data_IF_175500406504
#
_entry.id   IF_175500406504
#
_cell.length_a   1.000
_cell.length_b   1.000
_cell.length_c   1.000
_cell.angle_alpha   90.00
_cell.angle_beta   90.00
_cell.angle_gamma   90.00
#
_symmetry.space_group_name_H-M   'P 1'
#
loop_
_entity.id
_entity.type
_entity.pdbx_description
1 polymer ?
#
# COMPACT_ATOMS: atom_id res chain seq x y z
N UNK A 1 -5.80 0.83 -22.58
CA UNK A 1 -4.18 0.77 -23.19
C UNK A 1 -3.79 0.16 -21.98
N UNK A 2 -3.03 -1.02 -22.04
CA UNK A 2 -2.47 -1.89 -21.27
C UNK A 2 -1.37 -1.04 -20.12
N UNK A 3 -1.05 -1.63 -18.95
CA UNK A 3 -0.17 -1.23 -18.24
C UNK A 3 1.37 -1.04 -18.85
N UNK A 4 2.33 -0.53 -18.32
CA UNK A 4 3.76 -0.82 -19.23
C UNK A 4 3.99 -2.17 -17.93
N UNK A 5 4.82 -2.76 -18.31
CA UNK A 5 5.60 -3.72 -17.33
C UNK A 5 6.03 -3.83 -16.39
N UNK A 6 6.38 -2.39 -15.76
CA UNK A 6 7.01 -2.10 -14.86
C UNK A 6 5.89 -1.84 -13.97
N UNK A 7 4.69 -1.49 -14.29
CA UNK A 7 3.85 -0.65 -13.09
C UNK A 7 3.05 -2.20 -13.02
N UNK A 8 3.07 -3.00 -13.79
CA UNK A 8 2.46 -3.96 -13.19
C UNK A 8 2.85 -5.00 -12.21
N UNK A 9 4.19 -5.24 -12.97
CA UNK A 9 5.17 -5.89 -12.07
C UNK A 9 5.42 -5.19 -10.11
N UNK A 10 4.95 -3.81 -10.60
CA UNK A 10 4.74 -3.26 -9.14
C UNK A 10 3.71 -3.41 -8.44
N UNK A 11 2.39 -3.59 -9.21
CA UNK A 11 0.91 -3.40 -8.48
C UNK A 11 0.91 -5.06 -7.97
N UNK A 12 1.24 -5.89 -8.62
CA UNK A 12 1.60 -7.57 -8.06
C UNK A 12 2.02 -7.73 -7.50
N UNK A 13 3.19 -7.13 -7.09
CA UNK A 13 4.13 -6.93 -5.64
C UNK A 13 3.16 -6.49 -4.37
N UNK A 14 2.83 -5.72 -4.90
CA UNK A 14 2.54 -4.79 -3.52
C UNK A 14 1.21 -5.43 -3.20
N UNK A 15 0.33 -5.62 -3.90
CA UNK A 15 -1.14 -6.14 -3.54
C UNK A 15 -0.75 -7.34 -3.12
N UNK A 16 0.20 -8.05 -3.03
CA UNK A 16 0.39 -9.40 -2.88
C UNK A 16 1.03 -8.99 -1.41
N UNK A 17 1.02 -8.03 -0.95
CA UNK A 17 2.14 -7.65 0.42
C UNK A 17 0.70 -6.91 1.21
N UNK A 18 -0.22 -6.86 0.89
CA UNK A 18 -1.03 -6.01 1.73
C UNK A 18 -1.41 -6.50 2.88
N UNK A 19 -2.10 -8.01 2.55
CA UNK A 19 -2.17 -8.88 3.92
C UNK A 19 -1.19 -8.99 4.85
N UNK A 20 0.04 -8.74 4.83
CA UNK A 20 1.00 -8.76 5.84
C UNK A 20 1.20 -7.35 5.99
N UNK A 21 1.02 -6.58 5.34
CA UNK A 21 1.25 -5.08 5.84
C UNK A 21 0.33 -4.77 6.54
N UNK A 22 -0.93 -5.16 6.63
CA UNK A 22 -2.49 -4.99 7.39
C UNK A 22 -2.19 -5.94 8.73
N UNK A 23 -1.56 -6.34 9.04
CA UNK A 23 -1.15 -7.47 10.07
C UNK A 23 -0.19 -6.77 11.13
N UNK A 24 0.45 -6.26 10.64
CA UNK A 24 1.96 -5.60 11.23
C UNK A 24 1.19 -4.84 11.62
N UNK A 25 0.37 -3.37 10.64
CA UNK A 25 -0.19 -1.96 10.95
C UNK A 25 -1.04 -2.38 12.33
N UNK A 26 -2.06 -3.57 12.19
CA UNK A 26 -2.79 -3.53 13.24
C UNK A 26 -2.67 -4.18 14.38
N UNK A 27 -1.12 -4.41 14.35
CA UNK A 27 -0.77 -4.70 15.91
C UNK A 27 0.08 -3.70 16.45
N UNK A 28 -0.16 -2.17 16.06
CA UNK A 28 0.12 -1.40 16.44
C UNK A 28 -0.98 -0.67 17.20
N UNK A 29 -0.36 0.38 18.32
CA UNK A 29 -1.76 1.26 18.59
C UNK A 29 -2.20 1.92 18.72
N UNK A 30 -3.10 2.72 18.40
CA UNK A 30 -3.92 3.25 17.78
C UNK A 30 -3.27 4.92 17.33
N UNK A 31 -2.42 5.31 18.31
CA UNK A 31 -1.54 6.16 18.18
C UNK A 31 -0.64 5.67 17.25
N UNK A 32 -0.06 5.09 17.11
CA UNK A 32 1.01 4.69 16.21
C UNK A 32 0.80 4.28 14.51
N UNK A 33 -0.64 4.03 14.38
CA UNK A 33 -1.00 3.27 13.51
C UNK A 33 -0.60 4.66 12.49
N UNK A 34 -1.00 6.01 12.79
CA UNK A 34 -0.99 7.10 11.59
C UNK A 34 0.65 6.77 11.12
N UNK A 35 1.52 7.46 11.93
CA UNK A 35 3.11 6.88 11.54
C UNK A 35 3.41 5.42 10.93
N UNK A 36 2.77 4.22 11.22
CA UNK A 36 2.88 3.58 10.26
C UNK A 36 2.29 3.05 8.95
N UNK A 37 1.14 4.06 8.98
CA UNK A 37 0.41 3.99 7.63
C UNK A 37 1.26 5.35 6.89
N UNK A 38 2.34 5.85 7.56
CA UNK A 38 3.06 7.36 6.80
C UNK A 38 4.35 6.02 6.56
N UNK A 39 4.73 5.62 6.76
CA UNK A 39 5.90 4.75 6.71
C UNK A 39 5.69 3.23 6.01
N UNK A 40 4.61 2.87 5.38
CA UNK A 40 4.08 1.98 4.43
C UNK A 40 3.82 2.80 3.20
N UNK A 41 3.32 3.97 3.08
CA UNK A 41 3.49 4.89 2.00
C UNK A 41 4.48 4.87 1.18
N UNK A 42 5.57 5.72 1.98
CA UNK A 42 6.57 5.91 1.80
C UNK A 42 7.58 4.46 1.34
N UNK A 43 7.45 3.70 1.69
CA UNK A 43 7.82 2.39 0.97
C UNK A 43 7.64 1.79 -0.21
N UNK A 44 6.23 1.81 -0.17
CA UNK A 44 5.29 1.66 -1.31
C UNK A 44 5.55 2.86 -2.94
N UNK A 45 5.88 3.92 -2.42
CA UNK A 45 6.34 4.87 -3.03
C UNK A 45 8.04 4.79 -3.77
N UNK A 46 8.49 4.34 -3.08
CA UNK A 46 10.26 4.07 -3.17
C UNK A 46 10.00 2.76 -4.01
N UNK A 47 8.67 1.65 -3.95
CA UNK A 47 9.17 0.28 -4.48
C UNK A 47 8.58 0.73 -6.24
N UNK A 48 7.67 1.73 -6.25
CA UNK A 48 7.17 2.03 -7.14
C UNK A 48 8.09 2.67 -8.41
N UNK A 49 9.13 3.37 -7.65
CA UNK A 49 10.13 4.31 -7.86
C UNK A 49 11.09 3.46 -8.52
N UNK A 50 11.80 2.50 -7.66
CA UNK A 50 12.27 1.04 -8.28
C UNK A 50 12.21 0.42 -8.98
N UNK A 51 10.83 0.22 -9.31
CA UNK A 51 10.08 -0.47 -10.53
C UNK A 51 10.23 -0.23 -11.67
N UNK A 52 10.67 1.56 -12.01
CA UNK A 52 10.32 1.94 -12.83
C UNK A 52 9.08 3.22 -13.14
N UNK A 53 7.94 3.01 -12.37
CA UNK A 53 6.72 3.86 -12.48
C UNK A 53 7.42 5.28 -12.05
N UNK A 54 6.73 6.34 -13.19
CA UNK A 54 7.22 7.89 -13.14
C UNK A 54 6.29 8.47 -11.86
N UNK A 55 6.10 9.62 -11.44
CA UNK A 55 5.88 9.93 -10.69
C UNK A 55 3.83 10.28 -10.29
N UNK A 56 3.51 10.21 -12.06
CA UNK A 56 2.02 10.23 -11.77
C UNK A 56 1.86 9.06 -11.65
N UNK A 57 2.37 7.58 -12.03
CA UNK A 57 2.07 6.70 -11.71
C UNK A 57 2.02 6.45 -10.52
N UNK A 58 3.58 6.39 -9.61
CA UNK A 58 3.94 6.45 -8.55
C UNK A 58 2.69 6.69 -7.25
N UNK A 59 2.14 8.43 -7.86
CA UNK A 59 1.13 8.39 -7.09
C UNK A 59 -0.32 8.34 -7.17
N UNK A 60 -0.68 7.75 -8.13
CA UNK A 60 -1.72 6.96 -8.41
C UNK A 60 -1.79 5.65 -7.85
N UNK A 61 -0.97 4.82 -7.72
CA UNK A 61 -0.95 3.66 -7.45
C UNK A 61 -0.52 2.94 -6.10
N UNK A 62 0.07 4.24 -5.62
CA UNK A 62 0.17 5.04 -3.86
C UNK A 62 -1.18 4.75 -3.45
N UNK A 63 -1.29 5.46 -3.78
CA UNK A 63 -2.86 6.32 -3.22
C UNK A 63 -4.01 5.29 -3.11
N UNK A 64 -3.75 4.62 -4.38
CA UNK A 64 -4.99 3.13 -4.74
C UNK A 64 -4.68 2.11 -3.59
N UNK A 65 -3.24 1.91 -3.23
CA UNK A 65 -2.67 0.66 -2.13
C UNK A 65 -3.05 1.09 -1.17
N UNK A 66 -2.53 2.26 -0.49
CA UNK A 66 -3.15 3.09 0.82
C UNK A 66 -4.65 2.99 1.48
N UNK A 67 -5.61 3.25 0.14
CA UNK A 67 -7.02 3.33 0.40
C UNK A 67 -7.11 1.51 1.03
N UNK A 68 -6.43 0.84 0.10
CA UNK A 68 -7.17 -0.78 0.16
C UNK A 68 -6.39 -1.41 1.99
N UNK A 69 -5.15 -0.63 1.67
CA UNK A 69 -4.63 -0.62 3.23
C UNK A 69 -5.41 -1.02 4.40
N UNK A 70 -5.97 0.79 4.38
CA UNK A 70 -6.50 0.94 5.40
C UNK A 70 -7.40 0.03 5.52
N UNK A 71 -8.51 0.35 4.59
CA UNK A 71 -9.86 -0.80 4.71
C UNK A 71 -9.26 -1.99 5.33
N UNK A 72 -8.40 -2.67 5.08
CA UNK A 72 -7.70 -4.17 5.74
C UNK A 72 -7.96 -3.86 6.82
N UNK A 73 -6.62 -3.16 7.70
CA UNK A 73 -6.58 -2.61 8.89
C UNK A 73 -7.92 -2.24 9.34
N UNK A 74 -9.19 -1.60 9.17
CA UNK A 74 -10.26 -0.98 9.80
C UNK A 74 -11.35 -2.15 9.99
N UNK A 75 -11.23 -3.02 8.72
CA UNK A 75 -11.77 -3.75 8.34
C UNK A 75 -13.22 -5.00 9.51
N UNK A 76 -11.92 -5.91 10.16
CA UNK A 76 -12.32 -6.83 11.19
C UNK A 76 -13.34 -6.27 12.36
N UNK A 77 -12.85 -5.23 12.30
CA UNK A 77 -13.84 -4.78 13.98
C UNK A 77 -15.43 -4.39 13.15
N UNK A 78 -15.77 -3.75 11.93
CA UNK A 78 -16.75 -3.52 11.33
C UNK A 78 -17.46 -4.41 10.73
N UNK A 79 -16.94 -5.99 10.62
CA UNK A 79 -17.15 -6.88 9.91
C UNK A 79 -18.37 -7.63 11.10
N UNK A 80 -17.64 -7.49 12.76
CA UNK A 80 -19.16 -8.15 13.56
C UNK A 80 -20.09 -7.24 13.58
#
# INVERSE_FOLDING_TARGET
>A
MPLSEEVDKFVKVACASLPRVSEIIAAFSDEDRAGAFELAERRYAQAARDFGCDEGETKRWVTALMRKLRALVVEPESAT
#
